data_IF_462200531472
#
_entry.id   IF_462200531472
#
_cell.length_a   1.000
_cell.length_b   1.000
_cell.length_c   1.000
_cell.angle_alpha   90.00
_cell.angle_beta   90.00
_cell.angle_gamma   90.00
#
_symmetry.space_group_name_H-M   'P 1'
#
loop_
_entity.id
_entity.type
_entity.pdbx_description
1 polymer ?
#
# COMPACT_ATOMS: atom_id res chain seq x y z
N UNK A 1 1.60 -12.83 9.30
CA UNK A 1 2.29 -10.99 9.80
C UNK A 1 1.58 -9.86 9.57
N UNK A 2 2.71 -9.58 8.47
CA UNK A 2 1.92 -8.24 7.68
C UNK A 2 0.47 -8.04 7.64
N UNK A 3 -0.27 -8.99 7.21
CA UNK A 3 -1.57 -8.87 6.51
C UNK A 3 -2.42 -8.62 7.88
N UNK A 4 -2.26 -9.48 9.22
CA UNK A 4 -2.91 -9.84 10.00
C UNK A 4 -2.50 -8.38 11.35
N UNK A 5 -1.59 -8.33 11.41
CA UNK A 5 -1.66 -6.79 11.67
C UNK A 5 -1.93 -5.29 11.13
N UNK A 6 -1.67 -5.54 9.95
CA UNK A 6 -2.84 -4.23 9.24
C UNK A 6 -4.03 -4.50 9.47
N UNK A 7 -4.88 -5.78 9.11
CA UNK A 7 -6.34 -5.66 9.76
C UNK A 7 -6.27 -5.02 11.02
N UNK A 8 -5.80 -5.90 12.13
CA UNK A 8 -5.66 -5.27 13.62
C UNK A 8 -5.91 -3.71 13.73
N UNK A 9 -4.74 -3.26 13.47
CA UNK A 9 -4.57 -1.41 13.25
C UNK A 9 -5.72 -1.48 12.62
N UNK A 10 -6.25 -1.16 11.38
CA UNK A 10 -7.37 -0.81 10.54
C UNK A 10 -8.76 -1.05 11.18
N UNK A 11 -9.13 -2.20 12.45
CA UNK A 11 -9.98 -2.51 13.04
C UNK A 11 -10.17 -1.63 14.72
N UNK A 12 -8.79 -1.14 15.16
CA UNK A 12 -8.97 -0.26 15.89
C UNK A 12 -8.84 1.40 15.92
N UNK A 13 -8.12 1.72 14.61
CA UNK A 13 -8.70 3.05 14.39
C UNK A 13 -10.13 3.30 13.79
N UNK A 14 -10.80 2.27 13.31
CA UNK A 14 -12.27 1.97 13.02
C UNK A 14 -12.23 2.25 11.39
N UNK A 15 -11.35 2.18 10.76
CA UNK A 15 -11.16 2.17 9.06
C UNK A 15 -11.39 0.97 8.21
N UNK A 16 -12.72 0.23 7.46
CA UNK A 16 -13.14 -0.58 6.93
C UNK A 16 -11.78 -0.75 5.44
N UNK A 17 -11.48 -1.84 5.35
CA UNK A 17 -10.47 -2.47 5.05
C UNK A 17 -11.00 -3.69 4.07
N UNK A 18 -10.09 -4.32 2.89
CA UNK A 18 -10.31 -5.55 2.06
C UNK A 18 -9.15 -5.77 1.78
N UNK A 19 -9.17 -7.32 1.46
CA UNK A 19 -7.59 -7.48 1.50
C UNK A 19 -8.13 -8.51 0.56
N UNK A 20 -7.09 -7.90 -0.78
CA UNK A 20 -7.42 -9.22 -1.87
C UNK A 20 -6.28 -10.17 -2.70
N UNK A 21 -6.15 -11.30 -2.37
CA UNK A 21 -5.71 -12.46 -2.74
C UNK A 21 -4.87 -12.26 -4.33
N UNK A 22 -3.65 -12.04 -4.72
CA UNK A 22 -2.97 -11.60 -6.09
C UNK A 22 -3.19 -13.26 -6.56
N UNK A 23 -3.23 -14.17 -6.45
CA UNK A 23 -3.56 -15.47 -6.86
C UNK A 23 -4.24 -16.31 -6.08
N UNK A 24 -5.59 -16.69 -6.24
CA UNK A 24 -6.13 -17.58 -5.65
C UNK A 24 -6.19 -18.97 -5.99
N UNK A 25 -6.61 -20.00 -5.06
CA UNK A 25 -5.89 -21.28 -5.96
C UNK A 25 -7.11 -21.99 -6.55
N UNK A 26 -8.03 -21.35 -6.81
CA UNK A 26 -9.47 -21.88 -7.58
C UNK A 26 -10.56 -20.75 -8.65
N UNK A 27 -9.88 -19.78 -8.75
CA UNK A 27 -10.33 -18.61 -9.08
C UNK A 27 -10.01 -18.96 -11.07
N UNK A 28 -11.53 -19.12 -11.53
CA UNK A 28 -11.37 -19.30 -13.05
C UNK A 28 -11.26 -18.11 -13.67
N UNK A 29 -10.09 -17.70 -14.53
CA UNK A 29 -10.05 -16.33 -15.56
C UNK A 29 -11.12 -15.86 -15.60
N UNK A 30 -11.40 -14.86 -15.92
CA UNK A 30 -12.85 -13.87 -15.95
C UNK A 30 -14.12 -14.13 -14.99
N UNK A 31 -13.75 -15.33 -14.05
CA UNK A 31 -14.84 -15.12 -12.95
C UNK A 31 -14.73 -13.98 -11.92
N UNK A 32 -15.40 -12.74 -11.69
CA UNK A 32 -15.43 -11.86 -10.56
C UNK A 32 -15.09 -12.58 -8.99
N UNK A 33 -14.32 -11.22 -8.40
CA UNK A 33 -13.78 -12.23 -6.98
C UNK A 33 -14.80 -12.70 -6.03
N UNK A 34 -14.34 -13.44 -5.32
CA UNK A 34 -15.31 -14.15 -4.23
C UNK A 34 -15.14 -13.71 -2.72
N UNK A 35 -16.22 -13.18 -2.45
CA UNK A 35 -15.95 -13.12 -0.49
C UNK A 35 -15.68 -14.16 0.08
N UNK A 36 -14.28 -14.50 1.12
CA UNK A 36 -14.16 -15.26 1.49
C UNK A 36 -13.04 -16.41 1.06
N UNK A 37 -12.97 -16.05 -0.12
CA UNK A 37 -12.09 -16.75 -1.28
C UNK A 37 -11.09 -15.97 -2.19
N UNK A 38 -11.54 -14.92 -2.50
CA UNK A 38 -11.03 -13.99 -3.27
C UNK A 38 -9.86 -13.21 -2.50
N UNK A 39 -11.38 -12.35 -1.71
CA UNK A 39 -11.03 -11.04 -1.18
C UNK A 39 -11.61 -11.22 0.39
N UNK A 40 -11.45 -10.39 1.12
CA UNK A 40 -11.81 -10.53 2.37
C UNK A 40 -11.78 -9.27 3.10
N UNK A 41 -13.29 -8.56 3.16
CA UNK A 41 -13.61 -7.14 3.78
C UNK A 41 -13.65 -7.60 5.56
N UNK A 42 -12.97 -6.48 5.63
CA UNK A 42 -12.82 -5.92 7.00
C UNK A 42 -14.01 -4.57 7.92
N UNK A 43 -14.25 -5.28 8.42
CA UNK A 43 -14.67 -3.54 9.23
C UNK A 43 -15.75 -4.03 10.59
N UNK A 44 -15.59 -3.25 11.35
CA UNK A 44 -15.89 -3.30 12.86
C UNK A 44 -17.31 -3.37 13.22
N UNK A 45 -17.58 -2.79 11.65
CA UNK A 45 -20.06 -2.77 11.71
C UNK A 45 -20.25 -3.97 11.33
N UNK A 46 -19.10 -5.11 11.18
CA UNK A 46 -19.73 -6.26 10.15
C UNK A 46 -20.10 -7.67 11.33
N UNK A 47 -19.63 -7.62 12.21
CA UNK A 47 -19.84 -8.14 13.67
C UNK A 47 -18.70 -8.49 14.24
N UNK A 48 -18.81 -9.68 14.88
CA UNK A 48 -17.16 -9.90 15.64
C UNK A 48 -15.54 -10.15 14.86
N UNK A 49 -15.06 -9.20 15.24
CA UNK A 49 -13.95 -8.63 15.01
C UNK A 49 -12.76 -10.19 15.16
N UNK A 50 -13.19 -10.67 16.63
CA UNK A 50 -12.50 -11.61 16.50
C UNK A 50 -12.59 -12.88 15.87
N UNK A 51 -13.94 -13.49 14.75
CA UNK A 51 -14.03 -14.29 13.77
C UNK A 51 -13.32 -13.30 12.63
N UNK A 52 -13.59 -12.33 12.06
CA UNK A 52 -13.29 -11.74 11.04
C UNK A 52 -11.60 -11.54 10.94
N UNK A 53 -11.07 -12.15 11.98
CA UNK A 53 -9.33 -11.92 12.14
C UNK A 53 -9.34 -13.70 11.74
N UNK A 54 -9.94 -13.95 12.36
CA UNK A 54 -9.65 -15.82 11.90
C UNK A 54 -9.92 -15.73 10.53
N UNK A 55 -11.24 -15.56 9.92
CA UNK A 55 -11.59 -15.90 8.62
C UNK A 55 -10.38 -15.53 7.70
N UNK A 56 -9.43 -14.40 7.80
CA UNK A 56 -8.45 -13.83 7.53
C UNK A 56 -7.43 -14.80 7.41
N UNK A 57 -6.79 -15.45 8.56
CA UNK A 57 -5.81 -15.82 9.22
C UNK A 57 -6.11 -17.37 8.30
N UNK A 58 -7.58 -17.37 7.97
CA UNK A 58 -7.84 -19.28 7.19
C UNK A 58 -7.34 -19.04 6.11
N UNK A 59 -7.63 -17.66 5.65
CA UNK A 59 -7.82 -17.12 4.08
C UNK A 59 -6.32 -17.58 3.75
N UNK A 60 -5.43 -16.90 4.18
CA UNK A 60 -4.05 -17.34 4.32
C UNK A 60 -3.34 -17.72 4.22
N UNK A 61 -3.84 -18.87 5.28
CA UNK A 61 -3.12 -20.52 5.31
C UNK A 61 -3.71 -21.37 3.95
N UNK A 62 -4.57 -20.67 3.76
CA UNK A 62 -5.18 -22.33 2.63
C UNK A 62 -4.60 -21.65 1.56
N UNK A 63 -3.95 -20.34 0.99
CA UNK A 63 -3.62 -19.54 -0.14
C UNK A 63 -2.38 -19.54 -0.23
N UNK A 64 -1.16 -20.36 -0.71
CA UNK A 64 -0.01 -20.01 -0.15
C UNK A 64 0.61 -19.36 -1.19
N UNK A 65 1.64 -18.83 -1.50
CA UNK A 65 2.49 -17.90 -2.15
C UNK A 65 2.72 -18.59 -3.84
N UNK A 66 2.10 -18.78 -5.13
CA UNK A 66 1.96 -19.48 -6.16
C UNK A 66 1.92 -18.55 -7.02
N UNK A 67 2.23 -19.14 -8.16
CA UNK A 67 1.97 -18.53 -9.31
C UNK A 67 2.59 -17.53 -10.37
N UNK A 68 1.86 -16.67 -11.43
CA UNK A 68 2.25 -15.39 -12.19
C UNK A 68 2.17 -13.77 -11.06
N UNK A 69 2.49 -13.10 -11.27
CA UNK A 69 2.49 -11.34 -10.71
C UNK A 69 1.31 -10.93 -11.50
N UNK A 70 0.00 -11.00 -11.55
CA UNK A 70 -1.04 -10.43 -12.34
C UNK A 70 -1.10 -9.17 -12.02
N UNK A 71 -0.17 -8.06 -11.58
CA UNK A 71 -0.96 -6.96 -10.72
C UNK A 71 -1.33 -6.17 -11.54
N UNK A 72 -1.41 -6.21 -12.82
CA UNK A 72 -1.82 -5.48 -14.08
C UNK A 72 -3.71 -5.72 -13.92
N UNK A 73 -3.73 -6.81 -13.92
CA UNK A 73 -5.16 -7.20 -14.10
C UNK A 73 -6.02 -7.17 -12.64
N UNK A 74 -5.28 -7.42 -11.37
CA UNK A 74 -5.95 -7.21 -10.33
C UNK A 74 -6.23 -5.53 -10.05
N UNK A 75 -5.34 -4.79 -10.43
CA UNK A 75 -5.23 -3.27 -10.72
C UNK A 75 -6.47 -2.54 -11.32
N UNK A 76 -6.82 -3.71 -12.49
CA UNK A 76 -7.79 -3.32 -13.71
C UNK A 76 -9.55 -2.91 -12.47
N UNK A 77 -9.36 -4.94 -11.73
CA UNK A 77 -10.34 -4.91 -11.02
C UNK A 77 -10.97 -3.80 -9.96
N UNK A 78 -9.84 -3.51 -9.50
CA UNK A 78 -9.83 -2.46 -8.37
C UNK A 78 -10.48 -1.31 -8.64
N UNK A 79 -9.54 -0.55 -9.92
CA UNK A 79 -9.92 0.58 -10.53
C UNK A 79 -11.43 0.23 -10.94
N UNK A 80 -12.48 -0.63 -11.12
CA UNK A 80 -13.71 -0.72 -11.65
C UNK A 80 -14.40 -0.57 -10.76
N UNK A 81 -14.50 -1.21 -9.20
CA UNK A 81 -14.83 -1.14 -7.96
C UNK A 81 -14.86 0.09 -7.94
N UNK A 82 -13.22 0.73 -7.32
CA UNK A 82 -13.19 2.36 -6.75
C UNK A 82 -14.07 3.11 -7.75
N UNK A 83 -13.93 3.18 -8.79
CA UNK A 83 -14.35 3.82 -9.76
C UNK A 83 -16.16 4.06 -9.41
N UNK A 84 -16.40 2.98 -9.49
CA UNK A 84 -18.11 3.15 -8.90
C UNK A 84 -18.38 3.43 -7.95
N UNK A 85 -17.17 3.74 -6.90
CA UNK A 85 -17.67 4.07 -5.17
C UNK A 85 -17.19 5.44 -4.89
N UNK A 86 -16.46 6.10 -6.64
CA UNK A 86 -15.61 7.23 -6.09
C UNK A 86 -16.60 8.22 -5.87
N UNK A 87 -17.84 8.41 -6.90
CA UNK A 87 -18.82 9.69 -6.40
C UNK A 87 -19.04 9.91 -4.66
N UNK A 88 -19.38 8.70 -4.38
CA UNK A 88 -20.29 8.67 -2.94
C UNK A 88 -18.42 8.55 -1.71
N UNK A 89 -17.03 8.64 -2.05
CA UNK A 89 -16.00 8.85 -1.38
C UNK A 89 -15.64 10.11 -1.59
N UNK A 90 -16.15 10.96 -2.55
CA UNK A 90 -15.85 12.33 -2.96
C UNK A 90 -17.34 13.26 -2.21
N UNK A 91 -18.17 12.43 -2.11
CA UNK A 91 -19.08 13.27 -1.49
C UNK A 91 -18.93 13.54 0.43
N UNK A 92 -17.92 12.06 0.73
CA UNK A 92 -17.71 12.19 2.11
C UNK A 92 -17.06 12.50 2.57
N UNK A 93 -15.53 13.38 1.57
CA UNK A 93 -14.13 13.40 1.82
C UNK A 93 -13.51 12.38 2.08
N UNK A 94 -13.99 11.01 1.72
CA UNK A 94 -12.77 10.50 2.13
C UNK A 94 -11.85 9.74 0.74
N UNK A 95 -10.56 8.98 1.07
CA UNK A 95 -9.37 8.71 0.23
C UNK A 95 -9.48 6.73 0.67
N UNK A 96 -9.29 6.54 -1.00
CA UNK A 96 -8.80 5.02 -0.38
C UNK A 96 -7.35 5.09 -0.27
N UNK A 97 -6.82 4.15 0.59
CA UNK A 97 -5.60 3.61 0.69
C UNK A 97 -5.43 2.35 -0.19
N UNK A 98 -4.43 2.12 -1.35
CA UNK A 98 -4.48 1.18 -2.04
C UNK A 98 -2.84 0.92 -1.45
N UNK A 99 -2.82 -0.39 -0.48
CA UNK A 99 -1.74 -1.23 -0.85
C UNK A 99 -1.52 -2.50 -1.85
N UNK A 100 -0.20 -2.13 -2.55
CA UNK A 100 0.36 -3.31 -3.07
C UNK A 100 1.15 -4.02 -1.87
N UNK A 101 1.05 -5.15 -1.95
CA UNK A 101 2.02 -6.23 -1.09
C UNK A 101 2.54 -7.27 -2.64
N UNK A 102 4.02 -6.95 -2.61
CA UNK A 102 4.42 -7.57 -3.69
C UNK A 102 6.22 -8.56 -3.97
N UNK A 103 6.67 -9.26 -4.30
CA UNK A 103 7.75 -9.94 -4.05
C UNK A 103 8.61 -10.36 -5.84
N UNK A 104 7.77 -9.96 -6.45
CA UNK A 104 8.16 -9.89 -8.01
C UNK A 104 7.74 -8.63 -8.41
N UNK A 105 8.36 -8.81 -9.84
CA UNK A 105 7.87 -7.92 -11.30
C UNK A 105 6.42 -8.16 -11.51
N UNK A 106 5.78 -7.41 -12.69
CA UNK A 106 4.62 -7.74 -13.00
C UNK A 106 4.79 -8.53 -14.25
N UNK A 107 3.55 -9.50 -14.17
CA UNK A 107 3.81 -10.35 -15.56
C UNK A 107 2.38 -10.72 -15.88
N UNK A 108 2.18 -11.03 -17.16
CA UNK A 108 1.18 -11.37 -17.72
C UNK A 108 0.47 -12.51 -17.17
N UNK A 109 -0.90 -12.83 -16.97
CA UNK A 109 -1.08 -13.71 -16.00
C UNK A 109 -1.22 -15.37 -16.60
N UNK A 110 -0.16 -15.32 -18.00
CA UNK A 110 -0.19 -16.71 -18.66
C UNK A 110 1.29 -16.67 -18.86
N UNK A 111 2.02 -15.92 -18.27
CA UNK A 111 3.47 -16.21 -18.34
C UNK A 111 4.51 -15.65 -16.78
N UNK A 112 5.14 -16.63 -16.37
CA UNK A 112 6.14 -16.18 -14.89
C UNK A 112 6.80 -15.26 -15.31
N UNK A 113 7.25 -15.08 -16.47
CA UNK A 113 8.41 -14.24 -16.86
C UNK A 113 7.88 -12.84 -17.13
N UNK A 114 8.30 -11.77 -16.57
CA UNK A 114 8.07 -10.42 -16.81
C UNK A 114 8.89 -9.99 -18.27
N UNK A 115 8.07 -9.07 -19.12
CA UNK A 115 8.99 -8.82 -20.18
C UNK A 115 8.34 -7.00 -19.89
N UNK A 116 9.15 -6.21 -21.11
CA UNK A 116 9.15 -5.33 -20.94
C UNK A 116 7.96 -4.25 -21.06
N UNK A 117 6.71 -5.46 -22.03
CA UNK A 117 5.31 -4.69 -22.39
C UNK A 117 4.60 -5.23 -20.73
N UNK A 118 4.84 -6.26 -20.03
CA UNK A 118 4.23 -5.98 -18.93
C UNK A 118 4.79 -5.38 -17.90
N UNK A 119 5.83 -4.67 -17.64
CA UNK A 119 6.16 -3.66 -16.64
C UNK A 119 5.53 -2.33 -17.19
N UNK A 120 5.86 -2.22 -18.62
CA UNK A 120 5.02 -0.81 -19.03
C UNK A 120 3.66 -0.91 -18.60
N UNK A 121 2.42 -1.76 -19.29
CA UNK A 121 1.29 -1.90 -18.92
C UNK A 121 1.22 -1.88 -17.41
N UNK A 122 1.98 -2.32 -16.25
CA UNK A 122 2.02 -2.15 -14.87
C UNK A 122 1.90 -0.28 -14.46
N UNK A 123 3.15 0.33 -15.03
CA UNK A 123 3.46 1.91 -15.17
C UNK A 123 2.30 2.64 -16.04
N UNK A 124 1.63 2.36 -16.69
CA UNK A 124 0.15 2.75 -17.06
C UNK A 124 -0.90 2.99 -16.34
N UNK A 125 -0.96 1.92 -15.90
CA UNK A 125 -2.24 1.38 -14.90
C UNK A 125 -1.88 1.66 -13.76
N UNK A 126 -0.87 1.85 -13.25
CA UNK A 126 -0.53 2.92 -11.56
C UNK A 126 -1.02 4.36 -12.20
N UNK A 127 -0.13 4.88 -12.82
CA UNK A 127 -0.53 6.32 -13.94
C UNK A 127 -2.46 6.89 -13.87
N UNK A 128 -3.10 5.07 -14.77
CA UNK A 128 -4.26 5.20 -15.20
C UNK A 128 -5.17 5.75 -13.07
N UNK A 129 -4.68 4.91 -12.70
CA UNK A 129 -5.15 4.74 -10.81
C UNK A 129 -5.15 5.72 -10.30
N UNK A 130 -3.84 6.52 -10.02
CA UNK A 130 -3.45 7.73 -9.58
C UNK A 130 -4.16 8.69 -10.03
N UNK A 131 -4.37 8.92 -11.71
CA UNK A 131 -5.24 10.00 -12.21
C UNK A 131 -6.60 9.82 -12.28
N UNK A 132 -7.67 9.00 -11.90
CA UNK A 132 -8.83 9.09 -11.78
C UNK A 132 -9.56 8.39 -10.95
N UNK A 133 -8.94 8.18 -9.72
CA UNK A 133 -9.60 7.99 -8.29
C UNK A 133 -8.86 8.78 -7.55
N UNK A 134 -9.79 8.74 -6.61
CA UNK A 134 -8.97 9.20 -5.11
C UNK A 134 -8.43 8.55 -4.17
N UNK A 135 -7.40 8.08 -4.38
CA UNK A 135 -6.38 6.94 -4.01
C UNK A 135 -5.26 7.68 -3.59
N UNK A 136 -4.35 7.00 -2.64
CA UNK A 136 -2.89 6.80 -2.49
C UNK A 136 -2.12 5.70 -2.56
N UNK A 137 -1.44 5.32 -3.41
CA UNK A 137 -0.79 4.17 -3.50
C UNK A 137 0.26 4.13 -2.59
N UNK A 138 0.86 2.75 -1.83
CA UNK A 138 1.60 1.99 -1.61
C UNK A 138 2.60 0.73 -2.21
N UNK A 139 3.28 0.59 -2.66
CA UNK A 139 4.08 -0.63 -2.84
C UNK A 139 4.83 -1.11 -1.79
N UNK A 140 4.57 -2.30 -0.89
CA UNK A 140 5.53 -2.69 -0.13
C UNK A 140 6.12 -4.06 -0.64
N UNK A 141 7.90 -3.96 -1.28
CA UNK A 141 8.18 -4.69 -1.42
C UNK A 141 8.65 -6.31 -0.27
N UNK A 142 8.69 -7.05 -0.90
CA UNK A 142 8.65 -8.28 0.05
C UNK A 142 9.99 -9.15 -0.54
N UNK A 143 10.80 -8.50 -1.11
CA UNK A 143 12.09 -9.42 -1.87
C UNK A 143 13.18 -8.63 -1.79
N UNK A 144 14.76 -9.10 -1.61
CA UNK A 144 16.12 -8.81 -1.94
C UNK A 144 16.36 -8.99 -3.29
N UNK A 145 15.63 -9.05 -4.81
CA UNK A 145 16.02 -9.40 -5.28
C UNK A 145 16.05 -8.01 -5.94
N UNK A 146 17.73 -7.71 -6.66
CA UNK A 146 17.80 -6.65 -7.12
C UNK A 146 17.12 -5.89 -8.64
N UNK A 147 16.79 -6.46 -9.09
CA UNK A 147 16.39 -6.91 -10.63
C UNK A 147 15.10 -6.29 -9.99
N UNK A 148 14.16 -6.35 -9.29
CA UNK A 148 12.45 -6.30 -8.53
C UNK A 148 13.06 -4.79 -7.97
N UNK A 149 13.35 -4.83 -7.22
CA UNK A 149 13.81 -3.44 -5.78
C UNK A 149 14.28 -2.37 -7.40
N UNK A 150 15.47 -2.53 -8.24
CA UNK A 150 15.80 -1.70 -9.32
C UNK A 150 14.41 -0.87 -9.92
N UNK A 151 13.63 -1.77 -10.10
CA UNK A 151 12.18 -1.66 -11.34
C UNK A 151 11.48 -1.08 -10.61
N UNK A 152 11.33 -0.70 -9.07
CA UNK A 152 10.32 -0.14 -8.44
C UNK A 152 10.69 1.13 -7.95
N UNK A 153 12.39 1.15 -7.65
CA UNK A 153 12.49 2.69 -7.37
C UNK A 153 12.78 3.33 -8.83
N UNK A 154 13.28 2.58 -10.32
CA UNK A 154 12.96 3.58 -11.50
C UNK A 154 11.33 4.14 -11.51
N UNK A 155 10.37 3.38 -10.84
CA UNK A 155 8.89 4.03 -11.04
C UNK A 155 8.77 4.60 -10.16
N UNK A 156 9.12 5.10 -8.75
CA UNK A 156 9.30 6.14 -8.03
C UNK A 156 9.74 6.98 -8.93
N UNK A 157 10.88 6.72 -9.44
CA UNK A 157 11.95 8.23 -9.91
C UNK A 157 11.29 8.60 -11.01
N UNK A 158 10.50 8.07 -11.73
CA UNK A 158 10.08 8.49 -13.02
C UNK A 158 8.47 8.96 -12.69
N UNK A 159 7.60 8.74 -11.80
CA UNK A 159 6.59 8.74 -11.00
C UNK A 159 6.32 10.35 -9.93
N UNK A 160 5.79 11.29 -10.61
CA UNK A 160 5.58 12.19 -9.82
C UNK A 160 3.66 12.04 -9.81
N UNK A 161 3.24 10.37 -9.27
CA UNK A 161 2.45 10.19 -8.52
C UNK A 161 2.13 10.07 -6.96
N UNK A 162 1.30 9.82 -6.22
CA UNK A 162 0.93 9.68 -4.80
C UNK A 162 1.11 8.81 -4.39
N UNK A 163 2.52 7.81 -4.69
CA UNK A 163 2.96 6.41 -4.58
C UNK A 163 4.37 6.36 -3.72
N UNK A 164 4.05 5.48 -2.45
CA UNK A 164 5.54 5.27 -1.50
C UNK A 164 5.94 3.94 -1.96
N UNK A 165 6.84 3.93 -2.25
CA UNK A 165 7.31 2.85 -2.42
C UNK A 165 8.12 1.88 -1.51
N UNK A 166 8.21 1.16 -0.62
CA UNK A 166 8.62 0.78 0.98
C UNK A 166 9.29 -0.42 0.50
N UNK A 167 10.21 -0.83 1.03
CA UNK A 167 11.71 -1.56 1.18
C UNK A 167 11.92 -2.60 2.90
N UNK A 168 12.74 -3.09 2.80
CA UNK A 168 12.80 -3.57 4.32
C UNK A 168 13.10 -1.99 5.70
N UNK A 169 12.39 -2.57 6.71
CA UNK A 169 12.73 -1.78 7.57
C UNK A 169 14.17 -1.26 7.79
N UNK A 170 15.06 -2.34 8.00
CA UNK A 170 16.11 -1.78 7.86
C UNK A 170 17.41 -1.12 7.08
N UNK A 171 16.92 -1.35 5.74
CA UNK A 171 17.26 -0.25 4.46
C UNK A 171 16.88 0.66 4.88
N UNK A 172 15.23 1.15 4.97
CA UNK A 172 14.40 2.52 5.08
C UNK A 172 15.35 3.37 6.41
N UNK A 173 15.85 2.41 7.64
CA UNK A 173 16.38 3.55 8.79
C UNK A 173 17.75 3.92 7.99
N UNK A 174 18.71 3.43 7.37
CA UNK A 174 19.54 3.42 6.99
C UNK A 174 19.36 4.92 5.73
N UNK A 175 18.45 4.61 5.15
CA UNK A 175 18.66 5.53 4.10
C UNK A 175 18.15 6.95 4.58
N UNK A 176 17.09 6.88 6.05
CA UNK A 176 16.68 8.27 6.59
C UNK A 176 18.11 8.90 7.32
N UNK A 177 18.93 7.73 7.97
CA UNK A 177 20.10 8.16 8.07
C UNK A 177 21.03 8.70 7.20
N UNK A 178 21.32 8.03 6.14
CA UNK A 178 22.26 8.86 4.80
C UNK A 178 22.19 10.19 4.22
N UNK A 179 20.88 10.72 4.43
CA UNK A 179 20.10 11.49 3.95
C UNK A 179 20.41 12.76 4.89
N UNK A 180 20.90 12.30 5.84
CA UNK A 180 21.16 13.37 7.40
C UNK A 180 20.03 13.73 7.95
N UNK A 181 19.30 12.36 8.53
CA UNK A 181 17.93 12.73 9.12
C UNK A 181 18.42 11.99 10.18
N UNK A 182 19.58 11.62 10.74
CA UNK A 182 20.08 10.98 12.04
C UNK A 182 19.81 11.17 13.48
N UNK A 183 18.96 12.16 13.62
CA UNK A 183 18.21 12.69 14.58
C UNK A 183 17.15 11.99 14.85
N UNK A 184 16.74 11.36 13.90
CA UNK A 184 15.22 11.15 13.98
C UNK A 184 15.30 9.12 13.76
N UNK A 185 15.04 8.59 15.09
CA UNK A 185 15.12 6.90 15.09
C UNK A 185 13.53 6.61 13.71
N UNK A 186 13.99 5.68 13.03
CA UNK A 186 13.11 5.12 11.95
C UNK A 186 12.42 3.84 12.82
N UNK A 187 11.44 3.61 13.16
CA UNK A 187 10.86 2.84 14.18
C UNK A 187 10.08 1.81 13.22
N UNK A 188 9.45 0.78 13.87
CA UNK A 188 8.53 -0.14 13.51
C UNK A 188 7.12 0.30 13.36
N UNK A 189 6.80 0.89 14.10
CA UNK A 189 5.78 1.41 14.11
C UNK A 189 5.59 2.66 12.97
N UNK A 190 6.88 3.31 12.27
CA UNK A 190 6.42 4.38 11.52
C UNK A 190 6.42 3.88 10.31
N UNK A 191 7.44 2.51 10.19
CA UNK A 191 7.02 1.67 9.06
C UNK A 191 5.83 0.70 8.79
N UNK A 192 5.05 0.93 9.53
CA UNK A 192 3.60 0.33 9.64
C UNK A 192 2.39 1.31 9.31
N UNK A 193 2.83 2.59 9.40
CA UNK A 193 2.29 3.85 9.48
C UNK A 193 2.02 3.84 8.03
N UNK A 194 3.56 3.88 7.26
CA UNK A 194 3.86 4.50 5.56
C UNK A 194 3.16 3.35 4.79
N UNK A 195 3.26 1.70 5.33
CA UNK A 195 3.07 0.66 5.07
C UNK A 195 1.45 0.61 4.64
N UNK A 196 0.74 1.03 5.63
CA UNK A 196 -0.67 1.59 5.32
C UNK A 196 -1.09 2.83 4.87
N UNK A 197 -0.61 3.80 4.57
CA UNK A 197 -0.71 4.57 3.62
C UNK A 197 -0.75 5.81 4.17
N UNK A 198 -0.01 7.06 3.86
CA UNK A 198 0.01 8.38 4.95
C UNK A 198 -0.27 9.65 4.52
N UNK A 199 -1.03 10.22 4.88
CA UNK A 199 -1.25 12.10 4.08
C UNK A 199 -0.23 13.24 4.50
N UNK A 200 0.52 12.27 5.44
CA UNK A 200 1.71 13.17 5.85
C UNK A 200 3.06 13.32 5.28
N UNK A 201 2.89 13.95 3.85
CA UNK A 201 4.18 14.59 3.18
C UNK A 201 5.33 14.44 4.25
N UNK A 202 5.32 14.58 5.02
CA UNK A 202 7.07 14.63 6.02
C UNK A 202 7.37 13.17 5.86
N UNK A 203 6.66 12.42 5.93
CA UNK A 203 6.82 11.18 6.61
C UNK A 203 7.87 9.89 5.12
N UNK A 204 7.13 10.67 4.05
CA UNK A 204 7.69 10.23 2.81
C UNK A 204 9.12 11.25 2.44
N UNK A 205 8.91 12.15 2.67
CA UNK A 205 10.36 13.43 2.30
C UNK A 205 11.48 13.07 3.30
N UNK A 206 10.84 12.08 4.17
CA UNK A 206 12.53 11.78 5.38
C UNK A 206 13.41 10.93 4.83
N UNK A 207 12.90 10.25 4.03
CA UNK A 207 14.03 9.11 3.36
C UNK A 207 14.13 9.55 1.59
N UNK A 208 14.06 10.51 1.20
CA UNK A 208 14.30 10.90 0.21
C UNK A 208 15.37 12.15 0.23
N UNK A 209 15.27 12.89 1.25
CA UNK A 209 16.07 13.84 1.49
C UNK A 209 16.26 14.80 3.06
N UNK A 210 17.31 15.65 3.44
CA UNK A 210 17.26 16.18 4.40
C UNK A 210 15.83 16.96 4.82
N UNK A 211 15.33 16.87 5.95
CA UNK A 211 14.31 17.63 6.19
C UNK A 211 14.85 18.87 6.73
N UNK A 212 14.16 20.20 6.78
CA UNK A 212 14.42 21.22 6.98
C UNK A 212 14.17 21.49 8.22
N UNK A 213 14.71 22.53 9.46
CA UNK A 213 14.30 22.83 10.54
C UNK A 213 12.88 23.00 10.60
N UNK A 214 11.81 23.78 9.90
CA UNK A 214 11.02 23.91 9.78
C UNK A 214 10.28 22.58 9.54
N UNK A 215 10.57 21.88 8.83
CA UNK A 215 10.09 20.53 8.64
C UNK A 215 10.07 19.74 9.86
N UNK A 216 11.69 19.71 10.80
CA UNK A 216 11.62 18.96 11.57
C UNK A 216 11.26 19.19 13.04
N UNK A 217 10.46 20.51 12.86
CA UNK A 217 9.60 20.88 13.72
C UNK A 217 7.74 20.50 13.89
N UNK A 218 7.63 20.72 12.60
CA UNK A 218 6.16 20.40 12.12
C UNK A 218 6.14 18.80 12.17
N UNK A 219 7.15 18.33 12.07
CA UNK A 219 6.65 16.12 12.34
C UNK A 219 6.91 16.25 13.48
N UNK A 220 7.82 16.66 14.47
CA UNK A 220 7.53 16.81 15.69
C UNK A 220 6.35 17.40 16.30
N UNK A 221 5.39 18.43 16.16
CA UNK A 221 4.31 18.52 16.44
C UNK A 221 3.26 17.83 15.66
N UNK A 222 3.26 17.18 15.33
CA UNK A 222 2.75 16.31 14.55
C UNK A 222 2.44 14.87 15.22
N UNK A 223 3.53 14.66 15.73
CA UNK A 223 4.34 13.35 16.57
C UNK A 223 3.56 13.38 17.99
N UNK A 224 4.28 14.20 18.28
CA UNK A 224 3.84 15.01 19.92
C UNK A 224 2.18 15.00 19.76
N UNK A 225 1.67 15.10 18.96
CA UNK A 225 -0.24 15.84 19.06
C UNK A 225 -0.35 17.21 19.29
N UNK A 226 0.52 18.08 19.29
CA UNK A 226 0.65 18.94 19.73
C UNK A 226 0.03 19.82 18.67
N UNK A 227 -0.89 20.07 18.58
CA UNK A 227 -1.90 20.97 17.40
C UNK A 227 -1.63 22.10 18.05
N UNK A 228 -0.85 23.27 17.89
CA UNK A 228 -1.11 24.40 17.51
C UNK A 228 -1.96 24.73 16.53
N UNK A 229 -3.10 24.76 16.48
CA UNK A 229 -4.03 25.59 15.15
C UNK A 229 -3.57 25.49 13.99
N UNK A 230 -2.92 24.43 13.49
CA UNK A 230 -2.96 23.90 12.05
C UNK A 230 -3.39 22.43 11.37
N UNK A 231 -4.68 22.41 11.37
CA UNK A 231 -5.21 21.18 10.93
C UNK A 231 -4.60 20.59 9.62
N UNK A 232 -4.00 19.47 10.45
CA UNK A 232 -3.84 18.10 9.24
C UNK A 232 -3.99 17.87 8.05
N UNK A 233 -4.95 18.80 7.71
CA UNK A 233 -6.02 18.81 6.24
C UNK A 233 -5.06 19.58 5.14
N UNK A 234 -3.76 19.56 5.95
CA UNK A 234 -3.41 20.79 4.30
C UNK A 234 -1.57 20.74 4.68
N UNK A 235 -1.09 19.47 5.13
CA UNK A 235 0.33 19.30 4.75
C UNK A 235 0.36 17.90 3.92
#
# INVERSE_FOLDING_TARGET
AFTEDHARWNLTVGTPCEFVLLNSWSRVQGSGMQEGRDCLHIDRSLGDVAAQLQQLSTLLRHNGPRGVTPLVARLEEIHQRVYAEAPGLAQRGQLVFLTIVTDGLPTSPYSGTSTDADKQSFIFTLRNLCANLPLQLVIRLCTDEKATVEFYNDVDEELELPLDILDDIVGEAQEVASHGNDWFAYTPTLHRIREAGTLCKMLDAIDERKLTKLEVRQLAEALCGASGGASLAGL
#
